data_IF_482082530069
#
_entry.id   IF_482082530069
#
_cell.length_a   1.000
_cell.length_b   1.000
_cell.length_c   1.000
_cell.angle_alpha   90.00
_cell.angle_beta   90.00
_cell.angle_gamma   90.00
#
_symmetry.space_group_name_H-M   'P 1'
#
loop_
_entity.id
_entity.type
_entity.pdbx_description
1 polymer ?
#
# COMPACT_ATOMS: atom_id res chain seq x y z
N UNK A 1 -4.49 -5.60 -33.99
CA UNK A 1 -3.31 -5.05 -34.26
C UNK A 1 -2.60 -4.94 -33.01
N UNK A 2 -2.64 -4.42 -31.92
CA UNK A 2 -1.80 -3.94 -30.60
C UNK A 2 -1.18 -5.23 -30.08
N UNK A 3 -2.50 -6.37 -30.10
CA UNK A 3 -2.30 -7.62 -29.40
C UNK A 3 -1.04 -8.17 -30.06
N UNK A 4 -0.76 -8.89 -31.04
CA UNK A 4 0.31 -9.25 -31.91
C UNK A 4 1.73 -8.27 -31.91
N UNK A 5 1.58 -7.16 -31.39
CA UNK A 5 2.69 -5.94 -31.34
C UNK A 5 2.80 -6.15 -29.90
N UNK A 6 2.40 -6.34 -28.94
CA UNK A 6 2.37 -6.70 -27.43
C UNK A 6 3.46 -8.22 -27.20
N UNK A 7 2.93 -9.08 -27.72
CA UNK A 7 3.36 -10.22 -27.48
C UNK A 7 4.45 -10.74 -28.21
N UNK A 8 4.43 -9.97 -29.50
CA UNK A 8 5.82 -9.91 -30.42
C UNK A 8 6.99 -8.83 -29.66
N UNK A 9 6.73 -7.80 -28.67
CA UNK A 9 7.68 -6.93 -28.03
C UNK A 9 8.08 -8.20 -26.48
N UNK A 10 6.97 -8.85 -25.91
CA UNK A 10 7.80 -9.57 -25.05
C UNK A 10 8.57 -10.73 -25.22
N UNK A 11 8.22 -11.50 -26.50
CA UNK A 11 9.43 -12.04 -27.74
C UNK A 11 10.77 -11.45 -28.06
N UNK A 12 10.70 -10.34 -28.16
CA UNK A 12 11.60 -9.45 -28.76
C UNK A 12 12.65 -9.31 -27.51
N UNK A 13 12.10 -8.89 -26.04
CA UNK A 13 12.69 -8.61 -24.56
C UNK A 13 13.68 -10.25 -24.48
N UNK A 14 12.73 -11.28 -24.40
CA UNK A 14 13.32 -12.30 -24.05
C UNK A 14 14.53 -12.85 -25.02
N UNK A 15 14.14 -12.53 -26.64
CA UNK A 15 15.33 -12.83 -27.82
C UNK A 15 16.62 -11.69 -27.18
N UNK A 16 16.87 -10.49 -26.75
CA UNK A 16 18.03 -9.67 -26.28
C UNK A 16 18.13 -10.10 -24.99
N UNK A 17 17.89 -10.81 -23.82
CA UNK A 17 18.72 -11.49 -22.79
C UNK A 17 18.62 -10.85 -21.44
N UNK A 18 17.87 -9.74 -21.58
CA UNK A 18 17.00 -9.06 -20.33
C UNK A 18 16.04 -9.50 -20.04
N UNK A 19 16.03 -10.79 -18.52
CA UNK A 19 14.96 -10.95 -17.78
C UNK A 19 14.12 -9.73 -17.62
N UNK A 20 12.68 -10.05 -17.89
CA UNK A 20 11.35 -9.79 -17.79
C UNK A 20 11.41 -8.78 -16.09
N UNK A 21 11.18 -7.86 -15.70
CA UNK A 21 10.25 -7.21 -14.53
C UNK A 21 9.50 -8.06 -13.73
N UNK A 22 8.94 -8.10 -12.29
CA UNK A 22 7.66 -8.54 -12.04
C UNK A 22 6.55 -8.08 -12.51
N UNK A 23 6.78 -7.02 -12.75
CA UNK A 23 5.53 -6.30 -13.22
C UNK A 23 5.06 -6.36 -14.77
N UNK A 24 5.85 -6.65 -15.52
CA UNK A 24 5.70 -7.10 -16.87
C UNK A 24 5.06 -8.81 -16.67
N UNK A 25 5.56 -9.29 -16.06
CA UNK A 25 4.99 -10.43 -15.80
C UNK A 25 3.62 -10.67 -15.93
N UNK A 26 2.99 -9.69 -14.63
CA UNK A 26 2.00 -9.39 -14.61
C UNK A 26 0.43 -8.97 -15.24
N UNK A 27 1.80 -8.09 -16.04
CA UNK A 27 0.68 -6.91 -17.21
C UNK A 27 0.42 -8.61 -18.00
N UNK A 28 1.64 -9.39 -18.51
CA UNK A 28 1.20 -10.33 -19.77
C UNK A 28 0.81 -11.26 -19.33
N UNK A 29 0.20 -11.32 -18.11
CA UNK A 29 -0.62 -12.17 -17.44
C UNK A 29 -2.02 -11.67 -17.26
N UNK A 30 -2.00 -10.41 -16.88
CA UNK A 30 -3.17 -10.16 -16.80
C UNK A 30 -4.08 -9.59 -18.08
N UNK A 31 -3.09 -9.44 -19.14
CA UNK A 31 -3.81 -8.92 -20.47
C UNK A 31 -4.43 -10.51 -21.16
N UNK A 32 -3.66 -11.80 -20.64
CA UNK A 32 -4.36 -12.43 -21.27
C UNK A 32 -5.63 -13.25 -20.86
N UNK A 33 -5.66 -12.68 -19.54
CA UNK A 33 -6.99 -12.71 -18.75
C UNK A 33 -8.47 -12.07 -18.49
N UNK A 34 -8.12 -11.34 -19.75
CA UNK A 34 -9.58 -10.07 -20.15
C UNK A 34 -11.01 -11.59 -20.77
N UNK A 35 -11.56 -11.47 -20.17
CA UNK A 35 -12.89 -12.08 -20.81
C UNK A 35 -12.94 -11.50 -22.14
N UNK A 36 -13.50 -12.46 -23.29
CA UNK A 36 -14.05 -12.07 -24.29
C UNK A 36 -15.15 -10.88 -24.44
N UNK A 37 -16.05 -10.74 -23.60
CA UNK A 37 -16.95 -9.60 -23.45
C UNK A 37 -16.60 -8.30 -23.27
N UNK A 38 -15.48 -8.27 -22.34
CA UNK A 38 -14.91 -6.86 -22.16
C UNK A 38 -13.58 -6.49 -22.73
N UNK A 39 -13.26 -7.51 -23.91
CA UNK A 39 -12.31 -7.15 -24.98
C UNK A 39 -12.53 -5.43 -25.58
N UNK A 40 -13.16 -4.52 -25.38
CA UNK A 40 -13.11 -3.00 -25.61
C UNK A 40 -13.05 -2.42 -24.32
N UNK A 41 -13.09 -2.80 -23.32
CA UNK A 41 -12.60 -1.74 -21.92
C UNK A 41 -11.04 -2.39 -21.86
N UNK A 42 -10.73 -3.08 -22.77
CA UNK A 42 -9.12 -3.30 -22.58
C UNK A 42 -8.21 -2.32 -22.11
N UNK A 43 -7.90 -1.53 -23.37
CA UNK A 43 -7.36 -0.31 -23.87
C UNK A 43 -7.32 0.44 -22.88
N UNK A 44 -8.91 0.87 -22.19
CA UNK A 44 -8.91 2.08 -21.53
C UNK A 44 -8.74 1.54 -19.94
N UNK A 45 -8.92 -0.16 -19.43
CA UNK A 45 -8.09 -0.79 -18.32
C UNK A 45 -6.88 -0.62 -18.22
N UNK A 46 -5.91 -0.81 -19.03
CA UNK A 46 -4.27 -0.26 -18.92
C UNK A 46 -3.92 1.21 -19.07
N UNK A 47 -4.47 1.56 -19.74
CA UNK A 47 -3.97 3.00 -20.21
C UNK A 47 -2.95 3.57 -18.99
N UNK A 48 -3.73 3.63 -17.60
CA UNK A 48 -3.23 3.87 -16.46
C UNK A 48 -1.68 3.30 -16.16
N UNK A 49 -1.75 1.88 -16.11
CA UNK A 49 -0.38 1.24 -16.40
C UNK A 49 0.52 1.19 -17.01
N UNK A 50 0.41 2.01 -17.90
CA UNK A 50 1.20 2.31 -19.71
C UNK A 50 1.46 3.56 -19.35
N UNK A 51 0.85 4.63 -18.91
CA UNK A 51 1.25 5.90 -18.33
C UNK A 51 2.47 5.91 -17.29
N UNK A 52 2.44 4.99 -16.46
CA UNK A 52 3.50 4.83 -15.38
C UNK A 52 4.92 4.51 -15.77
N UNK A 53 5.47 4.82 -15.16
CA UNK A 53 7.73 4.44 -15.06
C UNK A 53 7.50 3.32 -14.75
N UNK A 54 8.06 2.16 -15.65
CA UNK A 54 8.60 0.76 -14.41
C UNK A 54 9.15 1.30 -13.64
N UNK A 55 10.17 2.15 -13.07
CA UNK A 55 10.80 1.83 -11.62
C UNK A 55 9.11 2.61 -10.86
N UNK A 56 8.68 2.76 -10.93
CA UNK A 56 7.34 3.15 -10.14
C UNK A 56 6.18 2.31 -9.99
N UNK A 57 6.02 1.45 -10.79
CA UNK A 57 5.32 -0.02 -10.73
C UNK A 57 5.92 -0.77 -10.31
N UNK A 58 7.76 -0.64 -10.19
CA UNK A 58 8.27 -1.81 -9.18
C UNK A 58 8.37 -1.19 -8.09
N UNK A 59 8.23 0.11 -7.31
CA UNK A 59 7.88 0.32 -6.39
C UNK A 59 6.77 0.05 -6.04
N UNK A 60 5.32 0.34 -6.65
CA UNK A 60 4.15 0.02 -6.05
C UNK A 60 4.15 -1.15 -5.42
N UNK A 61 4.68 -2.51 -6.08
CA UNK A 61 4.29 -3.49 -5.94
C UNK A 61 5.21 -3.84 -4.78
N UNK A 62 6.50 -3.43 -5.26
CA UNK A 62 7.57 -4.14 -4.13
C UNK A 62 7.77 -3.60 -2.83
N UNK A 63 7.59 -2.38 -2.98
CA UNK A 63 7.24 -1.50 -1.48
C UNK A 63 6.08 -1.53 -0.71
N UNK A 64 4.93 -1.40 -1.26
CA UNK A 64 3.69 -1.84 -0.70
C UNK A 64 2.73 -2.94 -0.78
N UNK A 65 2.40 -3.35 -2.62
CA UNK A 65 1.49 -4.19 -2.76
C UNK A 65 1.70 -5.71 -1.85
N UNK A 66 2.77 -6.01 -2.62
CA UNK A 66 3.62 -7.29 -1.79
C UNK A 66 3.80 -7.45 -0.80
N UNK A 67 3.96 -6.43 0.10
CA UNK A 67 4.46 -6.40 1.40
C UNK A 67 3.76 -6.20 2.42
N UNK A 68 2.54 -5.40 2.00
CA UNK A 68 0.84 -5.71 3.15
C UNK A 68 0.33 -7.17 2.42
N UNK A 69 0.16 -7.32 1.33
CA UNK A 69 -0.42 -8.79 1.18
C UNK A 69 0.21 -10.01 1.87
N UNK A 70 1.63 -10.12 1.94
CA UNK A 70 2.76 -10.95 2.81
C UNK A 70 2.09 -11.10 4.08
N UNK A 71 2.51 -9.82 4.55
CA UNK A 71 2.45 -9.94 6.07
C UNK A 71 1.01 -9.81 6.62
N UNK A 72 -0.12 -8.99 6.43
CA UNK A 72 -1.25 -9.49 6.57
C UNK A 72 -1.45 -10.88 6.10
N UNK A 73 -0.70 -11.73 6.16
CA UNK A 73 -1.34 -13.34 6.04
C UNK A 73 -0.13 -13.78 6.67
N UNK A 74 0.83 -13.10 7.74
CA UNK A 74 2.07 -13.51 8.29
C UNK A 74 3.04 -14.16 7.72
N UNK A 75 3.27 -13.67 6.73
CA UNK A 75 4.83 -14.07 5.41
C UNK A 75 5.51 -12.92 5.12
N UNK A 76 6.69 -13.65 4.94
CA UNK A 76 7.72 -12.90 4.70
C UNK A 76 7.80 -12.61 3.31
N UNK A 77 8.33 -10.62 3.43
CA UNK A 77 7.56 -9.83 2.47
C UNK A 77 9.36 -8.99 1.97
N UNK A 78 10.67 -9.62 2.30
CA UNK A 78 11.69 -8.98 2.05
C UNK A 78 11.82 -8.68 0.54
N UNK A 79 11.84 -9.45 -0.35
CA UNK A 79 12.08 -9.23 -2.29
C UNK A 79 10.90 -9.97 -2.88
N UNK A 80 10.45 -8.98 -3.58
CA UNK A 80 9.30 -9.18 -4.30
C UNK A 80 10.29 -9.84 -5.69
N UNK A 81 10.11 -10.39 -6.73
CA UNK A 81 10.90 -11.46 -7.71
C UNK A 81 9.71 -12.19 -8.60
N UNK A 82 10.38 -12.58 -9.30
CA UNK A 82 9.42 -13.50 -10.33
C UNK A 82 9.04 -14.38 -9.48
N UNK A 83 9.44 -15.29 -9.26
CA UNK A 83 8.90 -16.17 -8.70
C UNK A 83 7.66 -16.00 -7.38
N UNK A 84 7.37 -15.19 -7.34
CA UNK A 84 6.21 -14.51 -6.09
C UNK A 84 5.43 -13.82 -7.01
N UNK A 85 5.34 -13.82 -8.35
CA UNK A 85 4.45 -13.17 -8.90
C UNK A 85 2.90 -13.62 -8.98
N UNK A 86 2.79 -15.24 -8.42
CA UNK A 86 1.45 -15.72 -8.37
C UNK A 86 0.80 -15.09 -6.90
N UNK A 87 1.41 -14.47 -6.37
CA UNK A 87 0.75 -13.97 -5.27
C UNK A 87 -0.45 -12.77 -6.21
N UNK A 88 -0.27 -12.26 -6.64
CA UNK A 88 -1.18 -10.98 -7.74
C UNK A 88 -1.89 -12.10 -8.76
N UNK A 89 -1.93 -13.18 -9.10
CA UNK A 89 -2.57 -14.15 -9.77
C UNK A 89 -4.05 -14.78 -8.73
N UNK A 90 -5.20 -14.49 -9.38
CA UNK A 90 -6.52 -14.68 -8.61
C UNK A 90 -6.87 -15.62 -9.78
N UNK A 91 -8.92 -15.03 -9.54
CA UNK A 91 -9.69 -16.00 -10.42
C UNK A 91 -10.41 -14.98 -11.39
N UNK A 92 -10.29 -15.97 -12.60
CA UNK A 92 -10.98 -15.40 -14.19
C UNK A 92 -12.70 -15.69 -13.28
N UNK A 93 -13.10 -14.55 -13.17
CA UNK A 93 -14.61 -15.19 -12.83
C UNK A 93 -15.70 -15.81 -13.85
N UNK A 94 -15.00 -15.59 -15.51
CA UNK A 94 -16.08 -16.41 -16.26
C UNK A 94 -15.77 -17.63 -16.32
N UNK A 95 -14.31 -18.22 -15.73
CA UNK A 95 -14.33 -19.72 -16.21
C UNK A 95 -14.18 -20.39 -15.03
N UNK A 96 -13.99 -19.41 -13.52
CA UNK A 96 -13.98 -20.05 -12.22
C UNK A 96 -15.30 -20.64 -11.88
N UNK A 97 -15.27 -22.05 -11.25
CA UNK A 97 -16.36 -22.77 -10.78
C UNK A 97 -17.44 -22.03 -9.39
N UNK A 98 -18.60 -21.90 -9.89
CA UNK A 98 -19.50 -21.34 -8.35
C UNK A 98 -18.92 -21.79 -7.33
N UNK A 99 -18.14 -21.54 -6.82
CA UNK A 99 -17.44 -21.68 -5.67
C UNK A 99 -18.39 -20.72 -4.45
N UNK A 100 -18.58 -21.22 -3.14
CA UNK A 100 -19.17 -19.46 -2.47
C UNK A 100 -18.17 -19.05 -2.05
N UNK A 101 -17.12 -18.70 -1.53
CA UNK A 101 -15.71 -17.79 -1.50
C UNK A 101 -15.87 -16.90 -2.56
N UNK A 102 -15.69 -17.23 -4.24
CA UNK A 102 -16.07 -16.20 -4.84
C UNK A 102 -16.92 -15.56 -5.32
N UNK A 103 -18.43 -16.11 -5.08
CA UNK A 103 -19.35 -15.53 -4.93
C UNK A 103 -20.08 -13.41 -4.49
N UNK A 104 -19.01 -13.34 -3.46
CA UNK A 104 -19.41 -11.47 -3.54
C UNK A 104 -17.84 -10.94 -4.23
N UNK A 105 -17.43 -12.17 -4.77
CA UNK A 105 -16.33 -10.71 -5.84
C UNK A 105 -17.02 -11.08 -7.41
N UNK A 106 -17.86 -11.92 -7.64
CA UNK A 106 -18.92 -12.55 -8.49
C UNK A 106 -20.32 -11.09 -8.58
N UNK A 107 -21.29 -10.95 -7.50
CA UNK A 107 -21.42 -10.06 -6.92
C UNK A 107 -21.31 -8.71 -7.33
N UNK A 108 -19.95 -8.42 -6.50
CA UNK A 108 -19.10 -6.78 -6.78
C UNK A 108 -19.05 -6.64 -8.08
N UNK A 109 -18.69 -7.85 -9.09
CA UNK A 109 -17.90 -7.34 -10.48
C UNK A 109 -19.35 -6.63 -11.27
N UNK A 110 -20.28 -7.47 -11.19
CA UNK A 110 -21.63 -7.46 -12.00
C UNK A 110 -22.57 -6.31 -11.92
N UNK A 111 -22.47 -6.16 -10.24
CA UNK A 111 -23.14 -4.84 -9.82
C UNK A 111 -22.67 -3.64 -10.23
N UNK A 112 -21.58 -3.89 -10.02
CA UNK A 112 -20.54 -2.22 -10.68
C UNK A 112 -20.92 -1.42 -11.95
N UNK A 113 -20.78 -2.99 -12.50
CA UNK A 113 -20.68 -2.66 -13.72
C UNK A 113 -22.15 -2.56 -14.27
N UNK A 114 -22.90 -3.13 -13.86
CA UNK A 114 -24.29 -2.91 -14.24
C UNK A 114 -24.89 -1.71 -13.79
N UNK A 115 -24.73 -1.00 -12.38
CA UNK A 115 -25.03 0.09 -11.95
C UNK A 115 -24.15 1.27 -12.29
N UNK A 116 -23.29 0.98 -13.38
CA UNK A 116 -22.35 1.96 -14.06
C UNK A 116 -22.82 2.44 -15.85
N UNK A 117 -23.76 1.34 -16.15
CA UNK A 117 -23.99 1.05 -17.14
C UNK A 117 -25.74 1.46 -17.35
N UNK A 118 -26.00 1.77 -16.33
CA UNK A 118 -27.70 2.09 -16.14
C UNK A 118 -27.48 3.67 -16.60
N UNK A 119 -29.22 3.72 -17.45
CA UNK A 119 -28.93 5.42 -17.99
C UNK A 119 -29.21 6.24 -17.19
N UNK A 120 -29.61 5.99 -15.66
CA UNK A 120 -29.90 7.14 -14.91
C UNK A 120 -28.52 8.01 -14.51
N UNK A 121 -27.12 7.12 -14.97
CA UNK A 121 -25.93 7.83 -14.48
C UNK A 121 -25.47 8.62 -15.67
N UNK A 122 -26.34 8.60 -17.18
CA UNK A 122 -26.06 9.67 -18.06
C UNK A 122 -26.87 11.18 -17.72
N UNK A 123 -27.79 10.96 -16.61
CA UNK A 123 -28.56 11.89 -15.94
C UNK A 123 -27.95 12.58 -14.54
N UNK A 124 -27.26 12.02 -13.80
CA UNK A 124 -26.49 12.37 -12.83
C UNK A 124 -25.17 12.43 -12.73
N UNK A 125 -24.39 11.71 -13.09
CA UNK A 125 -23.24 11.16 -13.23
C UNK A 125 -22.32 10.70 -12.73
N UNK A 126 -23.01 10.10 -11.79
CA UNK A 126 -22.12 9.36 -10.52
C UNK A 126 -21.88 8.13 -10.98
N UNK A 127 -20.55 7.99 -10.10
CA UNK A 127 -19.91 6.11 -10.80
C UNK A 127 -19.60 5.73 -9.23
N UNK A 128 -19.75 4.13 -9.74
CA UNK A 128 -18.85 3.53 -8.43
C UNK A 128 -17.86 2.70 -9.13
N UNK A 129 -17.31 3.31 -8.04
CA UNK A 129 -15.85 2.66 -8.28
C UNK A 129 -15.94 1.09 -7.40
N UNK A 130 -15.00 -0.07 -8.14
CA UNK A 130 -15.19 -1.07 -7.54
C UNK A 130 -14.41 -1.13 -6.35
N UNK A 131 -15.34 -1.88 -4.99
CA UNK A 131 -14.53 -2.06 -3.75
C UNK A 131 -13.78 -2.72 -3.46
N UNK A 132 -12.07 -2.51 -3.86
CA UNK A 132 -11.28 -2.92 -3.68
C UNK A 132 -10.79 -3.25 -1.94
N UNK A 133 -9.96 -4.45 -2.02
CA UNK A 133 -9.26 -4.38 -0.63
C UNK A 133 -7.99 -4.62 -0.73
N UNK A 134 -6.98 -4.57 0.10
CA UNK A 134 -5.66 -5.05 -0.20
C UNK A 134 -5.28 -6.47 0.04
N UNK A 135 -5.73 -7.22 0.83
CA UNK A 135 -5.91 -8.77 0.91
C UNK A 135 -6.72 -9.44 0.71
N UNK A 136 -7.75 -8.91 0.09
CA UNK A 136 -8.90 -9.54 -0.98
C UNK A 136 -8.02 -10.74 -2.49
N UNK A 137 -8.99 -11.21 -2.67
CA UNK A 137 -8.62 -12.24 -3.41
C UNK A 137 -8.64 -11.24 -5.03
N UNK A 138 -7.23 -11.63 -5.90
CA UNK A 138 -7.26 -11.09 -7.35
C UNK A 138 -8.44 -11.26 -8.01
N UNK A 139 -9.04 -10.40 -8.23
CA UNK A 139 -9.85 -11.05 -10.02
C UNK A 139 -9.18 -10.55 -10.87
N UNK A 140 -8.66 -11.77 -12.23
CA UNK A 140 -7.94 -11.36 -13.06
C UNK A 140 -8.48 -10.29 -14.35
N UNK A 141 -7.30 -10.21 -15.51
CA UNK A 141 -8.15 -9.27 -16.62
C UNK A 141 -8.19 -8.55 -15.74
N UNK A 142 -9.71 -7.05 -15.95
CA UNK A 142 -9.26 -5.45 -16.25
C UNK A 142 -9.78 -5.58 -14.69
N UNK A 143 -10.10 -6.23 -13.88
CA UNK A 143 -10.04 -5.53 -12.48
C UNK A 143 -8.60 -5.52 -11.35
N UNK A 144 -7.83 -6.58 -12.07
CA UNK A 144 -6.37 -6.07 -11.68
C UNK A 144 -5.49 -4.82 -11.85
N UNK A 145 -5.89 -4.61 -13.62
CA UNK A 145 -5.51 -2.98 -13.84
C UNK A 145 -6.33 -2.14 -12.79
N UNK A 146 -7.40 -1.95 -13.23
CA UNK A 146 -8.38 -1.34 -12.32
C UNK A 146 -7.39 -1.10 -10.52
N UNK A 147 -7.57 -2.03 -10.11
CA UNK A 147 -6.88 -2.59 -8.27
C UNK A 147 -5.57 -1.64 -8.47
N UNK A 148 -4.91 -2.13 -9.66
CA UNK A 148 -3.45 -1.46 -9.66
C UNK A 148 -3.40 0.03 -9.62
N UNK A 149 -4.49 0.70 -10.29
CA UNK A 149 -4.63 2.37 -10.98
C UNK A 149 -5.08 2.82 -9.46
N UNK A 150 -5.82 2.02 -9.16
CA UNK A 150 -6.48 2.52 -7.83
C UNK A 150 -5.26 3.02 -6.15
N UNK A 151 -4.91 1.67 -6.42
CA UNK A 151 -3.73 2.03 -5.01
C UNK A 151 -2.30 2.70 -5.32
N UNK A 152 -2.27 3.17 -7.07
CA UNK A 152 -1.39 3.94 -7.26
C UNK A 152 -1.66 4.73 -7.02
N UNK A 153 -2.92 5.37 -7.05
CA UNK A 153 -3.35 6.73 -6.74
C UNK A 153 -3.36 7.35 -4.84
N UNK A 154 -4.02 6.01 -4.52
CA UNK A 154 -4.69 6.31 -3.36
C UNK A 154 -2.88 6.45 -2.50
N UNK A 155 -1.76 5.59 -2.85
CA UNK A 155 -0.63 5.42 -2.08
C UNK A 155 0.10 6.75 -2.53
N UNK A 156 -0.01 7.22 -4.16
CA UNK A 156 0.77 8.77 -4.42
C UNK A 156 -0.07 9.89 -3.34
N UNK A 157 -1.45 9.72 -3.19
CA UNK A 157 -1.79 10.69 -2.05
C UNK A 157 -1.13 10.66 -0.75
N UNK A 158 -1.39 9.57 -0.23
CA UNK A 158 -1.00 9.32 1.13
C UNK A 158 0.71 9.65 1.29
N UNK A 159 1.11 9.35 0.25
CA UNK A 159 2.99 9.62 0.47
C UNK A 159 3.32 10.59 -0.28
N UNK A 160 2.51 11.81 -1.02
CA UNK A 160 2.81 12.78 -1.79
C UNK A 160 2.41 13.93 -0.88
N UNK A 161 1.37 14.13 0.16
CA UNK A 161 0.77 15.30 0.93
C UNK A 161 1.63 14.96 2.07
N UNK A 162 2.68 13.88 2.61
CA UNK A 162 3.81 13.73 3.27
C UNK A 162 4.99 14.49 3.05
N UNK A 163 5.22 14.66 1.86
CA UNK A 163 6.47 15.56 1.22
C UNK A 163 6.47 16.66 0.33
N UNK A 164 4.91 16.93 0.09
CA UNK A 164 4.70 18.38 -0.38
C UNK A 164 5.85 19.57 0.52
N UNK A 165 5.42 19.29 1.45
CA UNK A 165 6.24 20.16 2.77
C UNK A 165 7.49 20.65 2.28
N UNK A 166 8.05 20.91 1.44
CA UNK A 166 9.60 20.87 0.81
C UNK A 166 9.28 22.32 0.39
N UNK A 167 8.33 22.73 -0.29
CA UNK A 167 7.76 24.29 -0.70
C UNK A 167 7.84 24.96 0.05
N UNK A 168 7.54 24.67 1.45
CA UNK A 168 6.90 25.54 2.62
C UNK A 168 7.55 26.15 3.65
N UNK A 169 9.08 26.08 2.92
CA UNK A 169 10.26 26.60 3.55
C UNK A 169 10.20 28.00 4.20
N UNK A 170 9.64 28.74 4.47
CA UNK A 170 9.24 30.27 4.45
C UNK A 170 7.85 30.14 5.34
N UNK A 171 7.51 29.77 5.87
CA UNK A 171 6.44 30.42 6.49
C UNK A 171 6.10 29.67 8.31
N UNK A 172 5.93 30.72 8.74
CA UNK A 172 5.93 30.79 10.54
C UNK A 172 5.64 29.65 11.13
N UNK A 173 5.49 29.83 12.49
CA UNK A 173 5.14 28.97 13.48
C UNK A 173 3.19 28.46 13.88
N UNK A 174 2.84 28.43 12.67
CA UNK A 174 2.01 28.34 12.49
C UNK A 174 0.75 27.06 12.65
N UNK A 175 0.09 26.17 13.23
CA UNK A 175 -0.49 24.87 12.81
C UNK A 175 -0.12 24.21 11.64
N UNK A 176 0.48 23.29 11.69
CA UNK A 176 0.38 22.87 10.00
C UNK A 176 -0.90 21.98 10.00
N UNK A 177 -1.74 22.32 9.77
CA UNK A 177 -3.15 21.11 9.14
C UNK A 177 -2.28 20.44 8.01
N UNK A 178 -1.96 18.82 8.71
CA UNK A 178 -2.17 17.58 7.61
C UNK A 178 -3.53 17.43 7.17
N UNK A 179 -3.83 17.08 5.91
CA UNK A 179 -4.59 16.26 5.65
C UNK A 179 -4.35 15.32 5.15
N UNK A 180 -5.44 13.75 5.22
CA UNK A 180 -5.17 12.84 4.15
C UNK A 180 -6.72 12.55 4.01
N UNK A 181 -6.41 12.06 2.44
CA UNK A 181 -7.95 11.83 1.29
C UNK A 181 -9.22 12.51 2.27
N UNK A 182 -8.64 13.98 2.38
CA UNK A 182 -9.44 15.17 2.87
C UNK A 182 -9.89 15.10 3.96
N UNK A 183 -9.59 13.72 5.15
CA UNK A 183 -9.43 14.22 6.64
C UNK A 183 -8.06 14.84 7.01
N UNK A 184 -8.81 16.11 8.33
CA UNK A 184 -7.93 16.33 9.21
C UNK A 184 -7.04 15.84 9.95
N UNK A 185 -6.08 15.99 10.15
CA UNK A 185 -5.50 15.41 11.20
C UNK A 185 -4.71 16.02 12.74
N UNK A 186 -4.93 15.25 13.74
CA UNK A 186 -5.10 15.73 15.11
C UNK A 186 -3.21 16.19 14.97
N UNK A 187 -3.19 17.31 16.22
CA UNK A 187 -1.79 17.62 15.95
C UNK A 187 -1.08 17.34 16.14
N UNK A 188 -1.03 16.26 17.01
CA UNK A 188 -0.10 14.86 17.86
C UNK A 188 0.47 14.39 16.73
N UNK A 189 -0.74 13.74 15.64
CA UNK A 189 -0.45 12.89 14.76
C UNK A 189 0.37 13.87 13.41
N UNK A 190 0.08 15.11 13.17
CA UNK A 190 0.87 15.93 12.22
C UNK A 190 2.19 16.30 12.74
N UNK A 191 2.48 16.36 14.40
CA UNK A 191 4.28 16.56 14.68
C UNK A 191 4.53 15.36 14.61
N UNK A 192 3.92 13.69 14.36
CA UNK A 192 4.91 12.67 14.55
C UNK A 192 5.40 12.56 12.34
N UNK A 193 4.50 12.90 12.03
CA UNK A 193 4.20 12.74 10.58
C UNK A 193 5.35 14.10 10.14
N UNK A 194 5.64 15.12 10.54
CA UNK A 194 6.34 16.25 10.31
C UNK A 194 7.54 15.86 10.63
N UNK A 195 7.63 15.14 11.53
CA UNK A 195 9.09 15.09 12.52
C UNK A 195 9.66 13.51 11.27
N UNK A 196 9.10 12.46 10.98
CA UNK A 196 9.59 11.81 9.94
C UNK A 196 9.49 12.21 9.00
N UNK A 197 9.25 13.13 8.25
CA UNK A 197 9.21 13.63 6.93
C UNK A 197 11.09 14.61 7.02
N UNK A 198 11.05 15.21 8.16
CA UNK A 198 11.72 15.99 7.96
C UNK A 198 13.47 15.57 9.09
N UNK A 199 13.52 14.86 9.71
CA UNK A 199 14.36 14.80 10.59
C UNK A 199 15.85 14.33 10.16
N UNK A 200 16.75 14.54 10.36
CA UNK A 200 18.20 14.70 9.68
C UNK A 200 18.39 13.31 9.25
N UNK A 201 17.95 12.10 9.80
CA UNK A 201 18.96 10.70 9.26
C UNK A 201 17.41 10.08 8.42
N UNK A 202 16.95 10.55 8.04
CA UNK A 202 15.46 10.01 7.56
C UNK A 202 16.14 9.22 6.00
N UNK A 203 16.89 9.33 5.24
CA UNK A 203 17.58 9.07 4.34
C UNK A 203 18.25 8.25 4.21
N UNK A 204 18.81 7.92 5.28
CA UNK A 204 19.79 6.63 5.26
C UNK A 204 18.67 5.21 5.07
N UNK A 205 19.48 3.91 4.20
CA UNK A 205 18.48 2.85 3.86
C UNK A 205 17.57 2.93 5.00
N UNK A 206 18.50 1.90 6.79
CA UNK A 206 17.61 1.71 8.13
C UNK A 206 16.32 2.67 7.95
N UNK A 207 16.94 3.78 8.12
CA UNK A 207 15.32 4.55 8.29
C UNK A 207 14.12 4.17 7.27
N UNK A 208 14.73 4.56 5.80
CA UNK A 208 13.75 4.52 4.93
C UNK A 208 13.08 3.03 4.60
N UNK A 209 13.50 1.59 5.48
CA UNK A 209 12.86 0.74 5.99
C UNK A 209 12.18 1.07 6.47
N UNK A 210 12.32 1.28 7.93
CA UNK A 210 11.30 1.72 8.94
C UNK A 210 9.62 2.71 8.55
N UNK A 211 10.39 3.34 7.50
CA UNK A 211 9.70 4.38 6.75
C UNK A 211 8.72 3.73 5.80
N UNK A 212 9.16 2.95 5.07
CA UNK A 212 8.28 1.59 4.06
C UNK A 212 7.11 1.12 5.57
N UNK A 213 8.18 0.28 6.16
CA UNK A 213 6.90 -0.25 7.17
C UNK A 213 5.70 0.50 7.82
N UNK A 214 6.17 1.89 8.88
CA UNK A 214 5.06 2.76 8.58
C UNK A 214 3.97 3.03 7.80
N UNK A 215 4.44 3.53 6.37
CA UNK A 215 3.38 3.58 5.17
C UNK A 215 2.76 2.91 5.28
N UNK A 216 3.40 1.24 4.96
CA UNK A 216 2.57 0.19 4.43
C UNK A 216 1.45 -0.14 5.41
N UNK A 217 1.62 0.07 6.66
CA UNK A 217 0.75 0.09 7.78
C UNK A 217 -0.11 0.98 8.06
N UNK A 218 -0.10 2.10 7.74
CA UNK A 218 -1.07 3.41 7.56
C UNK A 218 -2.11 3.44 6.42
N UNK A 219 -1.56 3.28 5.42
CA UNK A 219 -1.84 2.70 4.02
C UNK A 219 -2.67 1.07 4.27
N UNK A 220 -2.61 0.10 4.78
CA UNK A 220 -3.71 -0.83 5.51
C UNK A 220 -4.49 -0.47 5.75
N UNK A 221 -4.28 0.45 7.34
CA UNK A 221 -5.53 1.01 8.02
C UNK A 221 -6.59 1.62 6.84
N UNK A 222 -5.90 2.51 6.64
CA UNK A 222 -7.10 3.15 5.76
C UNK A 222 -7.87 2.39 4.78
N UNK A 223 -7.00 1.09 4.36
CA UNK A 223 -7.96 0.60 2.97
C UNK A 223 -8.94 -0.20 3.94
N UNK A 224 -8.58 -0.59 5.47
CA UNK A 224 -9.68 -0.77 5.96
C UNK A 224 -10.93 -0.62 6.28
N UNK A 225 -10.52 0.79 7.38
CA UNK A 225 -11.25 1.58 8.32
C UNK A 225 -11.76 2.97 7.54
N UNK A 226 -11.17 3.36 6.45
CA UNK A 226 -11.09 4.84 5.90
C UNK A 226 -10.32 5.88 7.03
N UNK A 227 -10.70 6.65 6.93
CA UNK A 227 -10.21 8.12 7.38
C UNK A 227 -10.68 7.59 9.13
N UNK A 228 -11.27 6.96 9.55
CA UNK A 228 -12.10 6.41 10.77
C UNK A 228 -10.59 6.53 11.92
N UNK A 229 -10.50 7.65 13.01
CA UNK A 229 -9.60 7.20 13.96
C UNK A 229 -8.30 7.19 13.45
N UNK A 230 -7.86 8.22 12.29
CA UNK A 230 -6.57 8.04 11.37
C UNK A 230 -5.53 8.62 12.50
N UNK A 231 -5.71 9.42 13.40
CA UNK A 231 -4.99 10.12 13.95
C UNK A 231 -4.43 9.81 14.81
N UNK A 232 -5.27 8.72 15.78
CA UNK A 232 -4.70 7.68 17.13
C UNK A 232 -4.12 6.54 16.04
N UNK A 233 -4.38 5.88 15.15
CA UNK A 233 -4.07 5.28 14.58
C UNK A 233 -2.48 5.12 13.86
N UNK A 234 -1.89 6.88 13.43
CA UNK A 234 -0.70 6.97 12.86
C UNK A 234 -0.24 7.11 14.25
N UNK A 235 -0.72 7.62 15.55
CA UNK A 235 0.30 7.66 16.66
C UNK A 235 0.81 6.23 17.52
N UNK A 236 -0.25 4.94 16.98
CA UNK A 236 0.48 3.96 17.44
C UNK A 236 0.85 3.27 16.59
N UNK A 237 0.64 3.47 15.15
CA UNK A 237 1.79 2.70 14.05
C UNK A 237 2.75 3.11 13.94
N UNK A 238 3.28 4.83 14.24
CA UNK A 238 4.33 5.14 14.69
C UNK A 238 5.45 4.84 15.59
N UNK A 239 4.52 4.50 17.16
CA UNK A 239 5.30 3.56 17.98
C UNK A 239 5.75 2.48 17.63
N UNK A 240 4.83 1.58 17.09
CA UNK A 240 5.20 0.28 16.52
C UNK A 240 6.32 -0.20 15.13
N UNK A 241 6.41 0.86 14.61
CA UNK A 241 7.40 0.92 13.47
C UNK A 241 8.87 1.37 13.70
N UNK A 242 8.96 2.69 14.27
CA UNK A 242 10.13 2.99 14.74
C UNK A 242 10.32 2.79 16.23
N UNK A 243 10.01 1.71 17.17
CA UNK A 243 10.73 1.08 18.17
C UNK A 243 11.30 0.10 17.59
N UNK A 244 11.25 -0.69 16.27
CA UNK A 244 12.49 -1.17 15.09
C UNK A 244 13.47 -0.57 14.99
N UNK A 245 13.36 0.87 14.91
CA UNK A 245 14.64 1.94 14.63
C UNK A 245 15.40 2.16 15.95
N UNK A 246 15.14 2.41 17.26
CA UNK A 246 15.61 3.15 18.57
C UNK A 246 16.13 1.83 18.87
N UNK A 247 15.71 0.49 18.81
CA UNK A 247 16.13 -0.73 19.39
C UNK A 247 17.72 -1.02 18.78
N UNK A 248 17.77 -0.71 17.52
CA UNK A 248 18.56 -1.00 16.55
C UNK A 248 19.51 -0.12 16.44
N UNK A 249 21.36 -0.55 15.95
CA UNK A 249 21.76 0.45 15.48
C UNK A 249 22.08 0.44 14.34
N UNK A 250 21.52 -0.73 13.14
CA UNK A 250 21.64 -0.83 12.19
C UNK A 250 20.14 -1.66 12.26
N UNK A 251 19.53 -1.41 10.97
CA UNK A 251 17.82 -1.97 10.05
C UNK A 251 18.48 -2.41 8.72
N UNK A 252 18.57 -3.31 8.78
CA UNK A 252 18.52 -4.55 7.36
C UNK A 252 16.88 -4.63 6.81
N UNK A 253 16.59 -4.93 5.48
CA UNK A 253 15.33 -5.60 5.17
C UNK A 253 15.09 -6.43 6.10
N UNK A 254 16.15 -7.60 6.70
CA UNK A 254 15.53 -8.88 7.37
C UNK A 254 14.74 -8.54 8.59
N UNK A 255 15.63 -7.15 9.27
CA UNK A 255 15.29 -7.20 10.58
C UNK A 255 13.76 -6.77 10.40
N UNK A 256 13.91 -5.54 9.62
CA UNK A 256 12.22 -4.73 9.38
C UNK A 256 11.19 -6.10 8.76
N UNK A 257 11.20 -6.89 8.12
CA UNK A 257 10.83 -8.01 7.93
C UNK A 257 10.15 -8.74 9.30
N UNK A 258 11.37 -9.01 9.90
CA UNK A 258 11.25 -9.92 11.04
C UNK A 258 10.27 -9.09 12.27
N UNK A 259 10.68 -7.91 12.17
CA UNK A 259 9.56 -6.56 12.92
C UNK A 259 8.27 -7.17 12.53
N UNK A 260 7.67 -7.42 11.37
CA UNK A 260 6.45 -7.18 10.86
C UNK A 260 5.89 -8.16 11.01
N UNK A 261 6.63 -9.27 10.72
CA UNK A 261 6.06 -10.68 11.37
C UNK A 261 6.30 -11.05 13.18
N UNK A 262 6.89 -10.67 13.83
CA UNK A 262 7.13 -10.83 15.73
C UNK A 262 6.31 -10.03 15.95
N UNK A 263 5.59 -9.05 15.54
CA UNK A 263 4.83 -7.43 16.23
C UNK A 263 3.81 -7.18 15.01
N UNK A 264 3.40 -8.79 14.44
CA UNK A 264 2.41 -8.34 13.19
C UNK A 264 1.09 -7.05 13.62
N UNK A 265 1.40 -6.43 13.46
CA UNK A 265 0.58 -5.52 13.11
C UNK A 265 -0.61 -5.51 11.66
N UNK A 266 -0.24 -6.08 10.80
CA UNK A 266 -0.99 -6.34 9.19
C UNK A 266 -2.11 -7.31 9.71
N UNK A 267 -1.55 -8.26 10.58
CA UNK A 267 -2.48 -9.61 10.66
C UNK A 267 -3.21 -8.98 11.88
N UNK A 268 -3.11 -8.10 12.62
CA UNK A 268 -4.46 -7.47 13.70
C UNK A 268 -5.32 -6.69 13.07
N UNK A 269 -4.72 -5.93 11.94
CA UNK A 269 -5.68 -4.87 11.16
C UNK A 269 -6.79 -5.69 10.19
N UNK A 270 -6.03 -7.23 9.72
CA UNK A 270 -7.02 -7.90 9.17
C UNK A 270 -8.38 -8.65 9.60
N UNK A 271 -7.66 -8.65 11.01
CA UNK A 271 -8.50 -9.39 11.51
C UNK A 271 -9.76 -8.40 12.56
N UNK A 272 -9.29 -7.34 12.82
CA UNK A 272 -9.92 -6.02 13.17
C UNK A 272 -10.94 -5.93 13.01
N UNK A 273 -13.04 -5.54 13.76
CA UNK A 273 -13.72 -5.60 12.99
C UNK A 273 -14.19 -3.93 12.69
N UNK A 274 -13.70 -3.25 13.76
CA UNK A 274 -13.70 -2.07 13.99
C UNK A 274 -11.81 -1.16 14.39
N UNK A 275 -11.30 -0.16 14.76
CA UNK A 275 -10.68 0.38 14.85
C UNK A 275 -9.97 0.42 15.85
N UNK A 276 -10.74 0.45 17.08
CA UNK A 276 -10.69 -0.13 18.26
C UNK A 276 -9.82 -1.34 18.72
N UNK A 277 -9.92 -2.32 17.99
CA UNK A 277 -9.27 -3.79 18.07
C UNK A 277 -8.20 -3.78 17.56
N UNK A 278 -7.26 -2.95 17.13
CA UNK A 278 -6.07 -2.53 16.75
C UNK A 278 -5.55 -1.18 17.68
N UNK A 279 -6.19 0.08 17.97
CA UNK A 279 -5.37 0.81 18.68
C UNK A 279 -5.46 0.19 19.98
N UNK A 280 -6.10 -0.72 20.66
CA UNK A 280 -6.42 -1.71 22.16
C UNK A 280 -5.02 -2.22 22.21
N UNK A 281 -4.40 -2.48 21.12
CA UNK A 281 -3.32 -3.50 21.48
C UNK A 281 -1.86 -2.61 22.16
N UNK A 282 -1.75 -3.27 23.46
CA UNK A 282 -0.66 -2.79 24.34
C UNK A 282 1.17 -2.85 23.66
N UNK A 283 1.77 -1.49 23.39
CA UNK A 283 3.04 -1.15 22.90
C UNK A 283 3.96 -1.46 24.34
N UNK A 284 4.90 -2.10 24.42
CA UNK A 284 5.56 -1.98 25.63
C UNK A 284 6.76 -0.28 25.16
N UNK A 285 7.24 0.15 26.73
CA UNK A 285 7.65 1.14 26.57
C UNK A 285 9.37 0.79 26.77
N UNK A 286 10.30 1.70 25.41
CA UNK A 286 11.45 1.43 25.90
C UNK A 286 12.41 1.51 26.58
N UNK A 287 13.47 0.74 27.05
CA UNK A 287 14.56 1.80 28.24
C UNK A 287 15.43 2.34 27.32
N UNK A 288 15.80 3.06 28.04
CA UNK A 288 17.51 3.78 27.15
C UNK A 288 18.32 2.86 27.32
N UNK A 289 18.38 1.60 28.08
CA UNK A 289 19.39 0.49 27.64
C UNK A 289 19.14 -0.25 26.52
N UNK A 290 18.23 -0.41 25.93
CA UNK A 290 17.74 -1.25 24.79
C UNK A 290 17.69 -0.41 23.24
N UNK A 291 17.68 0.93 23.82
CA UNK A 291 17.93 1.38 22.59
C UNK A 291 19.05 1.72 21.94
N UNK A 292 20.04 1.01 20.90
CA UNK A 292 21.38 1.26 19.90
C UNK A 292 21.22 2.42 18.89
N UNK A 293 20.14 3.04 18.61
CA UNK A 293 19.60 3.71 17.78
C UNK A 293 20.57 4.96 17.44
N UNK A 294 20.91 5.34 16.51
CA UNK A 294 22.19 6.73 16.57
C UNK A 294 21.35 7.91 15.62
N UNK A 295 21.76 9.49 16.22
CA UNK A 295 21.14 10.35 15.62
C UNK A 295 19.79 10.21 15.51
N UNK A 296 19.12 9.86 16.13
CA UNK A 296 17.60 9.60 16.64
C UNK A 296 16.64 10.90 17.76
N UNK A 297 17.59 11.92 17.62
CA UNK A 297 16.57 12.45 19.27
C UNK A 297 15.62 13.22 19.18
N UNK A 298 14.88 13.14 17.58
CA UNK A 298 13.92 14.15 17.49
C UNK A 298 12.57 13.09 17.46
N UNK A 299 13.18 11.65 17.26
CA UNK A 299 11.88 10.15 17.03
C UNK A 299 12.09 10.20 18.73
N UNK A 300 13.36 10.36 19.20
CA UNK A 300 13.46 9.66 20.87
C UNK A 300 12.75 10.72 21.55
N UNK A 301 12.35 12.07 21.16
CA UNK A 301 11.66 12.53 22.28
C UNK A 301 9.91 13.16 21.75
N UNK A 302 9.95 12.63 20.76
CA UNK A 302 7.99 12.26 20.70
C UNK A 302 8.11 10.98 21.52
N UNK A 303 8.80 9.82 21.47
CA UNK A 303 8.45 8.37 22.14
C UNK A 303 8.08 8.97 23.83
N UNK A 304 9.11 10.00 24.07
CA UNK A 304 9.23 10.19 25.41
C UNK A 304 7.55 11.60 25.73
N UNK A 305 7.17 12.25 24.97
CA UNK A 305 6.27 12.86 24.82
C UNK A 305 4.90 11.94 25.07
N UNK A 306 4.87 10.91 23.69
CA UNK A 306 4.17 9.79 24.06
C UNK A 306 3.88 8.84 25.31
N UNK A 307 5.15 9.03 26.04
CA UNK A 307 4.99 7.88 27.10
C UNK A 307 5.64 6.97 26.72
N UNK A 308 6.32 6.25 25.61
CA UNK A 308 7.25 5.42 25.47
C UNK A 308 8.23 4.75 25.47
N UNK A 309 9.12 5.43 26.24
CA UNK A 309 10.42 5.95 26.82
C UNK A 309 10.81 6.15 28.24
N UNK A 310 11.60 5.34 28.14
CA UNK A 310 12.12 5.27 30.24
C UNK A 310 13.45 5.63 30.09
#
# INVERSE_FOLDING_TARGET
MMCQRLSSFFDSQNARGRDLDPHDLLKAFHLREFSESETELKADSVRHWESLESEQLARLFSNYLFRIRNWAQGKSAQYFTKSKVGLFKGVNLDQVGLYPYVEPLRIAHHFVDDYNGQYQRHIDHQHMSFPFHLDQMIINGRRFFEMTSHYQQKIAEIVSDERSGKDKAKVSEEKQSIRILGHELEPLACKILHTINTYRSRTRTGDGYVRTLFDCAVIFYLDKFGAHQLSQAIEKLFIWAYSCRLEMQVVGIERMDKHALTHNVFERIKQAVQPADVLNWPLATLKKSDCKGTNLSEITELFKEMKYYE
#
